data_IF_660860898898
#
_entry.id   IF_660860898898
#
_cell.length_a   1.000
_cell.length_b   1.000
_cell.length_c   1.000
_cell.angle_alpha   90.00
_cell.angle_beta   90.00
_cell.angle_gamma   90.00
#
_symmetry.space_group_name_H-M   'P 1'
#
loop_
_entity.id
_entity.type
_entity.pdbx_description
1 polymer ?
#
# COMPACT_ATOMS: atom_id res chain seq x y z
N UNK A 1 -19.06 4.10 3.04
CA UNK A 1 -18.15 3.54 3.51
C UNK A 1 -16.92 2.83 2.70
N UNK A 2 -15.69 4.01 2.20
CA UNK A 2 -14.50 3.27 1.10
C UNK A 2 -13.84 2.07 2.46
N UNK A 3 -14.06 0.63 1.65
CA UNK A 3 -13.54 -0.21 2.01
C UNK A 3 -12.31 0.20 1.72
N UNK A 4 -10.76 -0.07 2.39
CA UNK A 4 -9.14 0.61 1.90
C UNK A 4 -8.59 -0.65 0.94
N UNK A 5 -9.53 -2.18 0.89
CA UNK A 5 -9.62 -3.18 -0.10
C UNK A 5 -10.33 -2.76 -1.56
N UNK A 6 -11.20 -2.23 -1.25
CA UNK A 6 -11.84 -1.72 -2.45
C UNK A 6 -11.18 -0.53 -3.14
N UNK A 7 -10.61 0.42 -2.81
CA UNK A 7 -9.75 1.57 -3.76
C UNK A 7 -8.59 0.92 -4.18
N UNK A 8 -7.80 -0.05 -3.13
CA UNK A 8 -6.38 -0.77 -3.59
C UNK A 8 -7.28 -1.97 -4.98
N UNK A 9 -7.79 -2.66 -4.96
CA UNK A 9 -8.73 -3.47 -5.70
C UNK A 9 -8.80 -2.77 -7.50
N UNK A 10 -9.50 -1.47 -7.35
CA UNK A 10 -9.93 -0.74 -8.30
C UNK A 10 -8.02 -0.12 -8.95
N UNK A 11 -7.23 0.25 -8.06
CA UNK A 11 -6.05 0.83 -8.71
C UNK A 11 -5.66 -0.76 -9.26
N UNK A 12 -5.41 -1.67 -8.80
CA UNK A 12 -5.10 -3.06 -8.79
C UNK A 12 -5.49 -3.41 -10.66
N UNK A 13 -6.63 -2.78 -10.59
CA UNK A 13 -7.51 -3.06 -12.01
C UNK A 13 -6.68 -1.58 -13.23
N UNK A 14 -6.94 -0.67 -12.52
CA UNK A 14 -6.25 0.77 -13.76
C UNK A 14 -4.47 0.21 -13.96
N UNK A 15 -3.95 -0.17 -13.05
CA UNK A 15 -2.68 -1.00 -13.65
C UNK A 15 -2.33 -2.24 -14.44
N UNK A 16 -3.38 -2.76 -14.62
CA UNK A 16 -3.89 -4.20 -15.55
C UNK A 16 -4.29 -4.11 -16.93
N UNK A 17 -5.43 -2.77 -16.36
CA UNK A 17 -5.98 -2.06 -18.00
C UNK A 17 -5.08 -1.25 -18.56
N UNK A 18 -5.22 0.22 -17.94
CA UNK A 18 -4.43 1.12 -18.40
C UNK A 18 -3.25 1.16 -18.58
N UNK A 19 -2.95 0.60 -17.68
CA UNK A 19 -0.79 0.58 -17.51
C UNK A 19 -0.59 -0.89 -18.12
N UNK A 20 -1.17 -1.65 -18.55
CA UNK A 20 -1.20 -3.15 -18.43
C UNK A 20 0.40 -3.43 -18.35
N UNK A 21 0.25 -3.68 -16.52
CA UNK A 21 1.40 -3.80 -15.96
C UNK A 21 1.82 -5.63 -16.12
N UNK A 22 2.73 -6.47 -15.67
CA UNK A 22 2.92 -7.90 -16.33
C UNK A 22 2.51 -8.88 -14.60
N UNK A 23 1.63 -9.41 -15.24
CA UNK A 23 1.26 -10.09 -13.99
C UNK A 23 1.61 -10.14 -11.94
N UNK A 24 3.17 -10.55 -12.35
CA UNK A 24 3.86 -10.88 -11.64
C UNK A 24 4.28 -9.37 -10.75
N UNK A 25 3.98 -8.39 -11.86
CA UNK A 25 4.03 -6.71 -10.93
C UNK A 25 3.04 -6.34 -10.20
N UNK A 26 1.64 -6.63 -10.67
CA UNK A 26 0.44 -6.62 -10.16
C UNK A 26 0.70 -7.64 -8.95
N UNK A 27 1.26 -8.42 -8.92
CA UNK A 27 1.13 -9.37 -7.60
C UNK A 27 1.91 -8.57 -6.81
N UNK A 28 3.22 -7.88 -7.13
CA UNK A 28 3.80 -7.33 -6.03
C UNK A 28 3.35 -6.15 -5.39
N UNK A 29 2.81 -5.01 -6.24
CA UNK A 29 1.93 -4.12 -5.75
C UNK A 29 0.99 -4.84 -4.99
N UNK A 30 -0.07 -5.38 -5.52
CA UNK A 30 -0.86 -6.40 -4.29
C UNK A 30 -0.59 -7.03 -3.44
N UNK A 31 0.98 -7.30 -3.07
CA UNK A 31 1.55 -7.66 -1.80
C UNK A 31 1.72 -6.73 -0.57
N UNK A 32 2.54 -5.49 -1.44
CA UNK A 32 3.04 -4.28 -0.87
C UNK A 32 1.61 -3.97 0.17
N UNK A 33 0.78 -3.22 -0.75
CA UNK A 33 -0.73 -2.70 -0.64
C UNK A 33 -1.69 -3.43 0.75
N UNK A 34 -1.56 -4.75 0.51
CA UNK A 34 -1.75 -5.88 1.59
C UNK A 34 -1.11 -5.25 2.68
N UNK A 35 0.07 -5.68 2.66
CA UNK A 35 0.84 -5.26 3.96
C UNK A 35 0.65 -3.93 5.05
N UNK A 36 0.22 -2.55 3.59
CA UNK A 36 -0.01 -1.80 4.14
C UNK A 36 -1.45 -1.43 4.80
N UNK A 37 -2.55 -2.20 4.33
CA UNK A 37 -3.65 -2.40 4.69
C UNK A 37 -3.75 -3.27 6.23
N UNK A 38 -2.96 -4.42 6.00
CA UNK A 38 -3.29 -4.93 7.81
C UNK A 38 -2.90 -4.08 8.49
N UNK A 39 -1.55 -3.08 8.13
CA UNK A 39 -1.16 -2.51 9.48
C UNK A 39 -2.24 -0.95 9.38
N UNK A 40 -2.64 -0.39 8.91
CA UNK A 40 -3.85 0.46 8.75
C UNK A 40 -4.93 0.10 9.65
N UNK A 41 -5.88 -1.35 9.24
CA UNK A 41 -6.24 -2.01 10.09
C UNK A 41 -6.31 -2.47 11.55
N UNK A 42 -4.64 -2.71 11.50
CA UNK A 42 -4.45 -2.79 13.06
C UNK A 42 -4.46 -1.49 13.85
N UNK A 43 -4.47 -0.40 13.38
CA UNK A 43 -4.30 1.21 14.24
C UNK A 43 -5.53 1.75 14.23
N UNK A 44 -6.83 0.77 13.29
CA UNK A 44 -8.08 1.33 13.30
C UNK A 44 -8.44 2.37 11.68
N UNK A 45 -7.43 2.66 10.91
CA UNK A 45 -8.04 3.26 10.32
C UNK A 45 -9.05 2.80 9.14
N UNK A 46 -9.55 3.44 8.86
CA UNK A 46 -11.03 3.40 8.12
C UNK A 46 -11.19 3.74 6.54
N UNK A 47 -10.45 4.95 6.15
CA UNK A 47 -10.14 5.52 4.89
C UNK A 47 -8.49 5.66 4.29
N UNK A 48 -8.46 5.54 3.21
CA UNK A 48 -7.21 6.71 2.79
C UNK A 48 -6.52 7.38 3.28
N UNK A 49 -7.99 8.58 3.37
CA UNK A 49 -8.01 9.87 3.39
C UNK A 49 -7.81 10.04 4.83
N UNK A 50 -7.73 9.67 5.83
CA UNK A 50 -6.70 9.53 7.62
C UNK A 50 -5.52 8.73 7.26
N UNK A 51 -5.15 8.15 6.08
CA UNK A 51 -3.52 8.27 6.01
C UNK A 51 -2.78 9.36 5.72
N UNK A 52 -2.27 10.12 6.93
CA UNK A 52 -1.64 10.95 7.04
C UNK A 52 0.71 10.72 6.69
N UNK A 53 1.65 11.84 6.90
CA UNK A 53 2.55 11.58 6.59
C UNK A 53 3.11 10.95 8.51
N UNK A 54 2.19 11.38 9.42
CA UNK A 54 2.63 10.41 10.57
C UNK A 54 2.20 9.15 10.59
N UNK A 55 1.00 8.17 9.74
CA UNK A 55 0.42 7.17 10.15
C UNK A 55 1.63 5.89 8.73
N UNK A 56 2.55 6.97 7.74
CA UNK A 56 3.28 6.28 6.85
C UNK A 56 4.36 6.43 7.80
N UNK A 57 4.44 7.23 8.43
CA UNK A 57 6.35 7.11 9.03
C UNK A 57 6.06 5.89 10.08
N UNK A 58 5.07 6.25 11.14
CA UNK A 58 4.50 4.97 12.32
C UNK A 58 4.69 3.57 11.21
N UNK A 59 4.55 3.61 10.00
CA UNK A 59 4.21 2.32 10.01
C UNK A 59 6.08 2.07 9.23
N UNK A 60 6.78 3.03 8.84
CA UNK A 60 7.96 2.62 8.22
C UNK A 60 8.36 2.15 9.32
N UNK A 61 8.36 2.67 10.56
CA UNK A 61 9.19 2.73 11.98
C UNK A 61 8.80 1.04 12.86
N UNK A 62 7.70 0.66 12.09
CA UNK A 62 7.12 -0.14 13.20
C UNK A 62 7.59 -1.51 12.04
N UNK A 63 7.57 -1.90 10.34
CA UNK A 63 7.86 -2.39 9.57
C UNK A 63 9.74 -2.66 9.29
N UNK A 64 10.61 -1.91 10.02
CA UNK A 64 11.75 -1.89 10.32
C UNK A 64 11.98 -2.55 11.94
N UNK A 65 11.05 -2.39 12.67
CA UNK A 65 11.10 -3.07 14.31
C UNK A 65 10.93 -4.37 14.05
N UNK A 66 10.15 -5.13 13.18
CA UNK A 66 9.38 -6.44 12.68
C UNK A 66 10.94 -6.73 11.94
N UNK A 67 11.51 -6.57 11.55
CA UNK A 67 12.60 -6.40 10.93
C UNK A 67 12.72 -6.79 9.11
N UNK A 68 12.02 -6.07 8.84
CA UNK A 68 12.06 -5.83 7.39
C UNK A 68 13.10 -5.15 7.04
N UNK A 69 13.57 -5.82 6.03
CA UNK A 69 14.91 -5.15 5.28
C UNK A 69 14.59 -4.13 4.79
N UNK A 70 15.67 -2.78 4.32
CA UNK A 70 15.49 -1.36 3.57
C UNK A 70 15.16 -1.54 2.29
N UNK A 71 15.71 -2.26 1.34
CA UNK A 71 14.94 -2.85 0.18
C UNK A 71 13.12 -3.02 -0.18
N UNK A 72 12.94 -4.15 0.97
CA UNK A 72 11.85 -4.57 0.88
C UNK A 72 10.92 -3.32 1.76
N UNK A 73 11.16 -2.76 2.32
CA UNK A 73 10.73 -1.52 3.20
C UNK A 73 10.13 -0.34 1.93
N UNK A 74 11.53 0.00 0.83
CA UNK A 74 11.63 1.19 0.07
C UNK A 74 10.50 1.02 -1.15
N UNK A 75 10.39 -0.82 -1.47
CA UNK A 75 9.99 -1.34 -2.36
C UNK A 75 7.80 -1.21 -2.28
N UNK A 76 7.79 -1.15 -0.83
CA UNK A 76 6.48 -0.71 -0.15
C UNK A 76 5.99 0.40 -0.47
N UNK A 77 6.90 1.74 0.27
CA UNK A 77 6.43 2.13 0.09
C UNK A 77 6.52 3.34 -1.45
N UNK A 78 7.43 3.15 -2.21
CA UNK A 78 7.24 3.09 -3.58
C UNK A 78 5.79 2.60 -4.24
N UNK A 79 5.14 1.49 -3.55
CA UNK A 79 3.79 0.83 -4.24
C UNK A 79 2.99 1.77 -3.15
N UNK A 80 2.74 2.01 -2.24
CA UNK A 80 1.99 3.42 -1.64
C UNK A 80 1.74 4.69 -2.36
N UNK A 81 3.20 5.24 -2.42
CA UNK A 81 3.47 6.27 -3.10
C UNK A 81 2.55 6.37 -4.30
N UNK A 82 2.67 5.22 -5.40
CA UNK A 82 1.89 5.13 -6.18
C UNK A 82 0.71 5.19 -6.36
N UNK A 83 -0.03 4.08 -5.44
CA UNK A 83 -1.79 4.40 -4.89
C UNK A 83 -1.79 5.26 -5.14
N UNK A 84 -1.49 6.57 -3.94
CA UNK A 84 -1.97 7.60 -3.50
C UNK A 84 -1.73 8.57 -4.98
N UNK A 85 -1.02 8.54 -5.60
CA UNK A 85 -0.72 9.56 -6.68
C UNK A 85 -1.70 9.20 -7.63
N UNK A 86 -1.93 7.70 -7.84
CA UNK A 86 -3.54 7.90 -8.19
C UNK A 86 -5.05 7.76 -7.91
N UNK A 87 -4.96 7.76 -6.56
CA UNK A 87 -6.23 7.99 -5.64
C UNK A 87 -7.07 9.44 -5.70
#
# INVERSE_FOLDING_TARGET
>A
MTDLHTDVERYLRYLSVERQLSPITLLNYQRQLEAIINFASENGLQSWQQCDVTVVRNFAVRSRRKGLGAASLALRLSALRSFFDWL
#
